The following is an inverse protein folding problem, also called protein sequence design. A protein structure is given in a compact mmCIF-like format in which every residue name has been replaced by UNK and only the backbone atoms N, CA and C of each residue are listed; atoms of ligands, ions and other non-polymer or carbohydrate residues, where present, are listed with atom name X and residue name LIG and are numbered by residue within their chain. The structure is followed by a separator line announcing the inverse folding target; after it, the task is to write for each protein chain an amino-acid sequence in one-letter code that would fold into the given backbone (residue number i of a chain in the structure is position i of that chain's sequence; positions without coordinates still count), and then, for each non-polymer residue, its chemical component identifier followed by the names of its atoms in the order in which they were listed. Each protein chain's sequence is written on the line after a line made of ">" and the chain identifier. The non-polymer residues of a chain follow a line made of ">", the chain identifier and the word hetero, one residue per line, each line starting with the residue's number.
data_IF_098061931020
#
_entry.id   IF_098061931020
#
_cell.length_a   1.000
_cell.length_b   1.000
_cell.length_c   1.000
_cell.angle_alpha   90.00
_cell.angle_beta   90.00
_cell.angle_gamma   90.00
#
_symmetry.space_group_name_H-M   'P 1'
#
loop_
_entity.id
_entity.type
_entity.pdbx_description
1 polymer ?
#
# COMPACT_ATOMS: atom_id res chain seq x y z
N UNK A 1 22.54 -31.93 13.66
CA UNK A 1 23.34 -31.25 15.15
C UNK A 1 23.08 -29.63 14.42
N UNK A 2 22.15 -29.11 14.97
CA UNK A 2 21.60 -27.63 14.35
C UNK A 2 20.36 -27.64 15.96
N UNK A 3 20.82 -27.27 17.09
CA UNK A 3 20.05 -26.36 18.28
C UNK A 3 20.71 -25.93 19.73
N UNK A 4 22.41 -25.14 19.53
CA UNK A 4 22.37 -24.92 20.97
C UNK A 4 22.93 -23.18 20.13
N UNK A 5 22.34 -22.21 19.81
CA UNK A 5 22.46 -20.45 20.23
C UNK A 5 21.06 -19.95 20.46
N UNK A 6 21.41 -19.00 21.65
CA UNK A 6 20.42 -18.43 22.21
C UNK A 6 19.78 -18.72 23.49
N UNK A 7 19.94 -19.88 23.97
CA UNK A 7 19.52 -20.10 25.21
C UNK A 7 20.05 -19.19 26.85
N UNK A 8 20.14 -18.40 26.55
CA UNK A 8 19.88 -17.84 28.52
C UNK A 8 19.81 -16.34 28.46
N UNK A 9 18.79 -15.89 28.55
CA UNK A 9 18.66 -14.06 29.00
C UNK A 9 16.93 -14.49 29.96
N UNK A 10 16.81 -13.91 31.47
CA UNK A 10 16.24 -14.36 32.21
C UNK A 10 14.78 -14.23 32.25
N UNK A 11 14.41 -15.29 33.00
CA UNK A 11 12.76 -14.97 33.07
C UNK A 11 12.45 -13.96 34.19
N UNK A 12 12.10 -12.67 33.62
CA UNK A 12 11.29 -11.47 34.50
C UNK A 12 9.83 -12.67 34.86
N UNK A 13 9.26 -12.82 35.53
CA UNK A 13 7.54 -12.94 35.75
C UNK A 13 7.09 -11.99 35.66
N UNK A 14 6.35 -11.47 34.59
CA UNK A 14 5.13 -10.96 34.48
C UNK A 14 4.06 -11.82 33.50
N UNK A 15 3.17 -11.54 34.26
CA UNK A 15 1.68 -12.54 34.01
C UNK A 15 1.27 -12.81 32.73
N UNK A 16 1.54 -14.29 32.32
CA UNK A 16 0.96 -14.26 30.87
C UNK A 16 -0.45 -14.67 30.96
N UNK A 17 -0.94 -13.97 30.26
CA UNK A 17 -1.92 -13.95 29.59
C UNK A 17 -2.11 -14.29 28.42
N UNK A 18 -2.27 -15.59 28.40
CA UNK A 18 -2.68 -16.33 26.97
C UNK A 18 -4.13 -15.84 26.30
N UNK A 19 -3.45 -15.23 25.88
CA UNK A 19 -5.34 -14.49 24.91
C UNK A 19 -5.00 -15.49 23.59
N UNK A 20 -6.31 -16.76 23.93
CA UNK A 20 -6.62 -17.65 22.77
C UNK A 20 -7.28 -16.47 21.75
N UNK A 21 -6.45 -16.55 20.55
CA UNK A 21 -6.60 -16.12 19.29
C UNK A 21 -8.00 -16.49 19.01
N UNK A 22 -9.07 -16.14 18.67
CA UNK A 22 -10.36 -16.22 18.37
C UNK A 22 -10.37 -16.56 17.00
N UNK A 23 -10.29 -17.49 16.56
CA UNK A 23 -9.97 -17.54 14.72
C UNK A 23 -11.92 -16.85 14.70
N UNK A 24 -11.83 -16.00 14.17
CA UNK A 24 -12.82 -15.53 13.62
C UNK A 24 -12.95 -16.11 12.12
N UNK A 25 -13.67 -17.07 12.04
CA UNK A 25 -14.15 -17.78 10.50
C UNK A 25 -15.40 -16.32 10.06
N UNK A 26 -14.52 -15.29 9.47
CA UNK A 26 -15.17 -14.30 8.39
C UNK A 26 -15.82 -15.22 6.98
N UNK A 27 -16.83 -15.00 6.61
CA UNK A 27 -17.19 -15.02 5.48
C UNK A 27 -15.89 -14.70 4.42
N UNK A 28 -15.40 -15.66 3.91
CA UNK A 28 -14.11 -15.32 3.30
C UNK A 28 -14.04 -14.82 2.09
N UNK A 29 -15.07 -13.94 1.59
CA UNK A 29 -14.98 -12.85 0.38
C UNK A 29 -15.02 -11.52 0.98
N UNK A 30 -15.97 -10.82 1.80
CA UNK A 30 -15.67 -9.39 2.16
C UNK A 30 -14.82 -9.17 2.59
N UNK A 31 -14.17 -9.87 3.83
CA UNK A 31 -13.21 -9.51 4.88
C UNK A 31 -11.80 -9.64 3.58
N UNK A 32 -11.42 -10.16 2.87
CA UNK A 32 -10.09 -9.97 1.97
C UNK A 32 -10.58 -9.07 0.97
N UNK A 33 -11.93 -8.86 0.19
CA UNK A 33 -11.51 -7.94 -0.68
C UNK A 33 -11.74 -6.56 0.55
N UNK A 34 -11.66 -6.46 1.35
CA UNK A 34 -11.11 -5.08 2.13
C UNK A 34 -9.92 -5.18 2.49
N UNK A 35 -9.03 -5.95 1.90
CA UNK A 35 -7.59 -6.03 2.60
C UNK A 35 -7.49 -5.70 1.07
N UNK A 36 -7.99 -5.60 -0.24
CA UNK A 36 -7.39 -4.77 -1.71
C UNK A 36 -7.38 -3.70 -1.45
N UNK A 37 -6.66 -2.60 -2.02
CA UNK A 37 -6.07 -1.20 -2.60
C UNK A 37 -5.89 -0.99 -3.27
N UNK A 38 -6.09 0.25 -3.89
CA UNK A 38 -5.64 1.35 -5.10
C UNK A 38 -4.31 1.74 -4.61
N UNK A 39 -3.27 1.07 -5.25
CA UNK A 39 -1.60 0.91 -4.91
C UNK A 39 -1.21 2.22 -5.82
N UNK A 40 -1.85 2.21 -7.01
CA UNK A 40 -1.12 3.24 -8.14
C UNK A 40 -2.04 3.72 -9.16
N UNK A 41 -2.18 4.42 -10.14
CA UNK A 41 -2.98 5.20 -10.85
C UNK A 41 -2.60 6.28 -11.84
N UNK A 42 -2.62 5.79 -13.10
CA UNK A 42 -1.93 6.95 -14.11
C UNK A 42 -3.30 7.64 -15.10
N UNK A 43 -3.43 8.41 -15.15
CA UNK A 43 -4.55 9.06 -16.16
C UNK A 43 -4.14 9.65 -17.43
N UNK A 44 -2.76 10.29 -17.43
CA UNK A 44 -2.54 11.13 -18.05
C UNK A 44 -0.85 11.07 -18.44
N UNK A 45 -0.05 11.01 -19.84
CA UNK A 45 1.03 11.54 -19.81
C UNK A 45 1.06 12.13 -21.08
N UNK A 46 2.45 12.43 -21.70
CA UNK A 46 2.82 13.70 -22.59
C UNK A 46 2.65 13.00 -23.86
N UNK A 47 1.62 13.93 -24.68
CA UNK A 47 1.09 13.35 -25.78
C UNK A 47 -0.22 12.71 -25.91
N UNK A 48 -0.14 11.22 -26.05
CA UNK A 48 -1.51 10.92 -26.36
C UNK A 48 -1.15 9.41 -25.30
N UNK A 49 -2.46 9.20 -24.39
CA UNK A 49 -2.49 8.51 -23.41
C UNK A 49 -2.57 7.01 -23.63
N UNK A 50 -1.50 6.42 -23.92
CA UNK A 50 -1.30 4.86 -24.53
C UNK A 50 -0.87 3.61 -23.40
N UNK A 51 -0.52 4.37 -21.86
CA UNK A 51 -0.16 3.89 -20.81
C UNK A 51 -0.89 4.16 -19.40
N UNK A 52 -2.07 4.40 -19.46
CA UNK A 52 -3.05 4.52 -18.73
C UNK A 52 -3.49 3.17 -17.84
N UNK A 53 -3.22 3.17 -16.24
CA UNK A 53 -3.60 2.17 -15.44
C UNK A 53 -4.14 2.33 -14.25
N UNK A 54 -4.21 1.42 -13.53
CA UNK A 54 -4.35 1.37 -12.17
C UNK A 54 -3.96 -0.15 -11.67
N UNK A 55 -3.29 -0.10 -10.52
CA UNK A 55 -2.89 -1.21 -10.00
C UNK A 55 -3.26 -1.39 -8.37
N UNK A 56 -3.61 -2.38 -7.73
CA UNK A 56 -4.21 -3.10 -6.76
C UNK A 56 -3.29 -3.24 -6.21
N UNK A 57 -3.23 -3.53 -4.69
CA UNK A 57 -2.58 -3.94 -4.10
C UNK A 57 -2.93 -5.19 -2.89
N UNK A 58 -2.73 -5.97 -2.56
CA UNK A 58 -3.54 -7.25 -1.73
C UNK A 58 -3.20 -8.57 -1.68
N UNK A 59 -3.93 -9.58 -1.64
CA UNK A 59 -3.58 -10.89 -0.99
C UNK A 59 -3.23 -11.45 -2.15
N UNK A 60 -2.29 -12.20 -2.23
CA UNK A 60 -1.87 -13.27 -3.02
C UNK A 60 -2.77 -14.32 -3.34
N UNK A 61 -3.71 -14.86 -4.75
CA UNK A 61 -4.90 -15.69 -4.21
C UNK A 61 -6.25 -15.10 -3.94
N UNK A 62 -6.05 -13.21 -3.53
CA UNK A 62 -7.44 -12.79 -3.44
C UNK A 62 -8.52 -12.65 -4.81
N UNK A 63 -9.45 -13.53 -4.56
CA UNK A 63 -10.56 -13.24 -5.59
C UNK A 63 -11.07 -12.09 -5.76
N UNK A 64 -10.90 -11.33 -6.88
CA UNK A 64 -11.79 -9.90 -6.59
C UNK A 64 -13.28 -10.25 -7.70
N UNK A 65 -13.85 -11.66 -7.02
CA UNK A 65 -15.24 -11.59 -7.66
C UNK A 65 -16.15 -10.25 -7.21
N UNK A 66 -16.81 -9.73 -7.79
CA UNK A 66 -17.77 -8.71 -7.64
C UNK A 66 -17.14 -8.15 -6.86
N UNK A 67 -15.43 -7.42 -7.20
CA UNK A 67 -15.10 -6.16 -6.74
C UNK A 67 -15.21 -5.47 -8.45
N UNK A 68 -15.40 -3.79 -8.25
CA UNK A 68 -15.56 -3.12 -9.53
C UNK A 68 -14.72 -2.06 -9.29
N UNK A 69 -13.97 -1.68 -10.24
CA UNK A 69 -13.70 -0.10 -10.41
C UNK A 69 -14.46 0.82 -11.14
N UNK A 70 -14.41 1.96 -10.32
CA UNK A 70 -15.28 2.81 -10.79
C UNK A 70 -14.77 4.51 -10.63
N UNK A 71 -15.04 5.12 -12.02
CA UNK A 71 -14.39 7.05 -12.25
C UNK A 71 -15.90 7.29 -12.04
N UNK A 72 -16.01 8.09 -11.14
CA UNK A 72 -16.92 9.55 -10.63
C UNK A 72 -16.56 10.90 -10.99
N UNK A 73 -17.22 11.49 -11.62
CA UNK A 73 -16.69 13.03 -12.14
C UNK A 73 -18.15 13.64 -12.75
N UNK A 74 -17.67 13.58 -14.12
CA UNK A 74 -18.97 15.01 -14.85
C UNK A 74 -19.66 14.28 -15.54
N UNK A 75 -21.09 14.93 -16.57
CA UNK A 75 -21.64 14.66 -17.24
C UNK A 75 -22.77 15.26 -17.70
N UNK A 76 -23.82 15.01 -18.50
CA UNK A 76 -24.17 16.16 -19.08
C UNK A 76 -25.60 16.36 -17.98
N UNK A 77 -25.65 15.82 -16.77
CA UNK A 77 -26.35 16.26 -15.74
C UNK A 77 -25.86 16.94 -14.83
N UNK A 78 -24.02 17.03 -14.68
CA UNK A 78 -23.16 18.21 -13.70
C UNK A 78 -22.73 16.67 -12.91
N UNK A 79 -21.98 16.98 -11.94
CA UNK A 79 -21.05 15.98 -11.39
C UNK A 79 -21.86 15.10 -10.31
N UNK A 80 -20.87 13.95 -9.90
CA UNK A 80 -21.31 12.81 -9.98
C UNK A 80 -21.54 11.58 -10.78
N UNK A 81 -21.51 11.82 -12.29
CA UNK A 81 -21.66 11.23 -13.27
C UNK A 81 -20.46 9.45 -12.65
N UNK A 82 -21.13 8.52 -13.38
CA UNK A 82 -20.34 7.28 -13.63
C UNK A 82 -19.19 7.41 -14.84
N UNK A 83 -18.53 7.68 -15.30
CA UNK A 83 -17.44 8.02 -16.04
C UNK A 83 -17.04 6.26 -16.81
N UNK A 84 -16.63 5.92 -15.76
CA UNK A 84 -15.48 4.77 -16.14
C UNK A 84 -16.87 3.43 -15.07
N UNK A 85 -16.60 2.37 -15.25
CA UNK A 85 -16.89 1.11 -14.46
C UNK A 85 -16.23 -0.50 -15.14
N UNK A 86 -15.63 -0.62 -14.55
CA UNK A 86 -14.71 -2.33 -14.82
C UNK A 86 -15.21 -2.80 -13.93
N UNK A 87 -15.61 -4.43 -14.06
CA UNK A 87 -16.08 -5.57 -13.33
C UNK A 87 -14.74 -6.54 -13.31
N UNK A 88 -14.11 -6.89 -12.06
CA UNK A 88 -12.88 -7.22 -12.22
C UNK A 88 -12.98 -9.02 -11.75
N UNK A 89 -14.66 -9.29 -12.13
CA UNK A 89 -15.24 -10.79 -11.34
C UNK A 89 -14.48 -11.76 -12.34
N UNK A 90 -13.54 -12.70 -11.95
CA UNK A 90 -12.76 -13.88 -12.78
C UNK A 90 -11.14 -13.47 -12.15
N UNK A 91 -10.65 -12.18 -12.10
CA UNK A 91 -9.70 -12.05 -11.85
C UNK A 91 -9.27 -12.37 -9.86
N UNK A 92 -7.37 -12.75 -9.81
CA UNK A 92 -6.96 -12.96 -8.82
C UNK A 92 -6.06 -12.32 -8.71
N UNK A 93 -5.49 -11.36 -7.54
CA UNK A 93 -4.13 -10.93 -7.41
C UNK A 93 -2.88 -12.00 -7.64
N UNK A 94 -2.36 -11.55 -7.88
CA UNK A 94 -1.01 -12.27 -8.29
C UNK A 94 -0.05 -12.94 -7.27
N UNK A 95 0.73 -13.21 -7.29
CA UNK A 95 2.18 -14.51 -6.40
C UNK A 95 2.69 -12.94 -6.05
N UNK A 96 2.50 -11.90 -6.60
CA UNK A 96 4.02 -10.64 -6.50
C UNK A 96 2.89 -9.91 -5.54
N UNK A 97 1.51 -9.90 -5.50
CA UNK A 97 0.60 -9.30 -4.59
C UNK A 97 0.26 -7.83 -5.22
N UNK A 98 0.08 -8.05 -6.91
CA UNK A 98 -0.34 -6.65 -6.89
C UNK A 98 -1.17 -7.37 -8.11
N UNK A 99 -2.03 -6.63 -8.85
CA UNK A 99 -3.06 -6.73 -9.69
C UNK A 99 -2.99 -5.47 -10.78
N UNK A 100 -2.53 -5.40 -11.66
CA UNK A 100 -1.97 -4.61 -12.50
C UNK A 100 -3.27 -4.40 -13.72
N UNK A 101 -4.05 -3.80 -13.98
CA UNK A 101 -5.06 -2.98 -15.20
C UNK A 101 -4.34 -2.18 -16.08
N UNK A 102 -3.95 -1.46 -17.37
CA UNK A 102 -3.67 -1.14 -18.20
C UNK A 102 -4.20 -1.60 -19.57
N UNK A 103 -3.73 0.00 -20.36
CA UNK A 103 -4.45 -0.15 -21.60
C UNK A 103 -3.57 -1.22 -22.83
N UNK A 104 -4.51 -1.77 -23.59
CA UNK A 104 -3.74 -2.39 -24.65
C UNK A 104 -3.00 -1.62 -25.75
N UNK A 105 -1.40 -1.95 -25.12
CA UNK A 105 -0.34 -1.41 -25.58
C UNK A 105 0.46 -1.11 -24.72
N UNK A 106 -0.02 -1.06 -23.63
CA UNK A 106 0.94 -0.92 -22.31
C UNK A 106 2.78 -0.88 -22.47
N UNK A 107 3.04 0.27 -22.28
CA UNK A 107 4.30 0.24 -22.22
C UNK A 107 5.89 -0.04 -21.47
N UNK A 108 5.34 -0.19 -19.60
CA UNK A 108 5.92 0.05 -18.47
C UNK A 108 6.74 -0.95 -18.29
N UNK A 109 7.24 -0.89 -17.16
CA UNK A 109 8.30 -2.08 -16.81
C UNK A 109 7.91 -2.62 -15.12
N UNK A 110 7.70 -3.77 -15.09
CA UNK A 110 7.36 -4.65 -15.91
C UNK A 110 6.13 -4.86 -17.26
N UNK A 111 6.60 -5.44 -18.66
CA UNK A 111 5.31 -5.39 -19.67
C UNK A 111 4.42 -6.48 -19.27
N UNK A 112 4.21 -7.04 -18.45
CA UNK A 112 3.59 -8.34 -17.79
C UNK A 112 2.01 -7.05 -17.67
N UNK A 113 0.97 -7.52 -17.83
CA UNK A 113 -0.11 -6.79 -17.09
C UNK A 113 -1.24 -7.73 -16.55
N UNK A 114 -1.72 -7.99 -15.76
CA UNK A 114 -3.18 -9.17 -15.29
C UNK A 114 -4.11 -8.89 -15.84
N UNK A 115 -4.84 -7.55 -16.35
CA UNK A 115 -5.87 -7.67 -17.34
C UNK A 115 -5.69 -6.48 -18.17
N UNK A 116 -5.44 -6.60 -18.94
CA UNK A 116 -5.86 -5.35 -20.38
C UNK A 116 -7.04 -5.02 -20.46
N UNK A 117 -7.53 -3.33 -20.00
CA UNK A 117 -8.97 -3.51 -20.37
C UNK A 117 -8.66 -1.72 -21.34
N UNK A 118 -10.04 -1.05 -21.71
CA UNK A 118 -10.01 0.11 -21.78
C UNK A 118 -10.54 1.19 -20.74
N UNK A 119 -9.17 1.95 -20.45
CA UNK A 119 -9.53 3.36 -19.23
C UNK A 119 -10.26 3.90 -20.03
N UNK A 120 -9.75 4.74 -20.66
CA UNK A 120 -9.64 6.41 -20.95
C UNK A 120 -10.32 7.29 -19.89
N UNK A 121 -9.22 7.29 -18.92
CA UNK A 121 -9.39 8.37 -17.78
C UNK A 121 -9.40 9.85 -18.41
N UNK A 122 -10.55 10.32 -17.43
CA UNK A 122 -10.59 11.73 -18.07
C UNK A 122 -8.96 12.32 -17.37
N UNK A 123 -8.58 13.43 -18.63
CA UNK A 123 -7.26 14.34 -18.29
C UNK A 123 -8.36 15.42 -17.88
N UNK A 124 -7.90 16.60 -16.71
CA UNK A 124 -7.64 17.57 -16.38
C UNK A 124 -9.15 17.85 -15.67
N UNK A 125 -9.59 16.77 -15.25
CA UNK A 125 -10.82 17.29 -14.52
C UNK A 125 -10.83 16.70 -12.82
N UNK A 126 -11.15 16.98 -11.61
CA UNK A 126 -11.84 16.28 -10.74
C UNK A 126 -12.89 15.39 -10.56
N UNK A 127 -11.81 14.17 -10.85
CA UNK A 127 -12.54 12.52 -10.73
C UNK A 127 -11.88 12.06 -9.23
N UNK A 128 -13.18 11.28 -9.16
CA UNK A 128 -12.92 10.68 -7.74
C UNK A 128 -12.47 8.54 -8.27
N UNK A 129 -11.71 8.68 -8.05
CA UNK A 129 -11.38 6.79 -8.10
C UNK A 129 -12.21 5.99 -6.78
N UNK A 130 -12.81 4.86 -7.38
CA UNK A 130 -13.57 3.96 -5.98
C UNK A 130 -13.20 2.77 -6.41
N UNK A 131 -12.99 1.95 -5.35
CA UNK A 131 -12.87 0.35 -5.44
C UNK A 131 -14.19 0.12 -4.59
N UNK A 132 -15.30 -0.90 -5.54
CA UNK A 132 -16.55 -1.10 -4.35
C UNK A 132 -16.63 -2.57 -5.02
N UNK A 133 -17.95 -3.37 -3.94
CA UNK A 133 -18.28 -4.39 -4.42
C UNK A 133 -19.46 -4.60 -4.72
N UNK A 134 -19.91 -5.23 -5.64
CA UNK A 134 -21.41 -5.55 -5.89
C UNK A 134 -21.89 -4.57 -6.60
N UNK A 135 -21.23 -3.88 -7.35
CA UNK A 135 -21.68 -2.36 -8.08
C UNK A 135 -23.16 -3.04 -9.48
N UNK A 136 -24.32 -2.17 -8.52
CA UNK A 136 -25.18 -2.58 -9.93
C UNK A 136 -25.77 -1.60 -11.04
N UNK A 137 -25.00 -0.40 -10.93
CA UNK A 137 -25.27 0.84 -11.71
C UNK A 137 -24.52 0.51 -13.18
N UNK A 138 -24.56 1.68 -14.06
CA UNK A 138 -23.82 2.21 -15.09
C UNK A 138 -22.84 3.09 -15.53
N UNK A 139 -22.42 2.93 -16.72
CA UNK A 139 -22.05 4.06 -16.75
C UNK A 139 -22.74 5.17 -17.35
N UNK A 140 -22.51 6.59 -17.44
CA UNK A 140 -23.35 7.53 -17.20
C UNK A 140 -24.65 7.67 -16.52
N UNK A 141 -24.62 7.11 -15.15
CA UNK A 141 -25.20 7.19 -14.75
C UNK A 141 -25.30 8.16 -13.38
N UNK A 142 -26.39 9.38 -13.30
CA UNK A 142 -26.40 10.31 -12.36
C UNK A 142 -26.53 9.50 -11.29
N UNK A 143 -25.25 9.79 -10.32
CA UNK A 143 -25.22 9.18 -8.09
C UNK A 143 -25.68 10.27 -7.61
N UNK A 144 -25.71 11.56 -8.08
CA UNK A 144 -25.28 12.75 -7.54
C UNK A 144 -26.50 14.13 -8.22
N UNK A 145 -27.60 13.70 -7.95
CA UNK A 145 -29.27 14.64 -9.10
C UNK A 145 -28.66 15.87 -9.27
N UNK A 146 -28.66 16.53 -7.71
CA UNK A 146 -29.02 17.54 -7.78
C UNK A 146 -27.84 18.03 -7.44
N UNK A 147 -26.84 17.94 -7.85
CA UNK A 147 -25.42 18.30 -8.05
C UNK A 147 -24.71 18.87 -6.45
N UNK A 148 -25.08 18.51 -5.42
CA UNK A 148 -25.19 19.23 -3.74
C UNK A 148 -23.80 18.75 -3.09
N UNK A 149 -22.62 17.38 -3.89
CA UNK A 149 -21.79 16.74 -3.42
C UNK A 149 -22.12 15.81 -2.25
N UNK A 150 -23.07 15.10 -2.25
CA UNK A 150 -24.08 13.84 -1.63
C UNK A 150 -24.26 12.87 -2.72
N UNK A 151 -23.98 11.86 -2.76
CA UNK A 151 -24.41 11.21 -3.59
C UNK A 151 -25.84 10.08 -2.76
N UNK A 152 -26.78 11.20 -3.58
CA UNK A 152 -27.86 10.25 -4.14
C UNK A 152 -28.43 9.11 -4.06
N UNK A 153 -27.58 8.24 -5.15
CA UNK A 153 -27.79 6.54 -5.33
C UNK A 153 -26.41 6.26 -4.82
N UNK A 154 -26.17 5.02 -4.30
CA UNK A 154 -25.52 4.22 -3.81
C UNK A 154 -25.64 3.17 -4.58
N UNK A 155 -24.91 2.49 -5.85
CA UNK A 155 -25.40 1.46 -6.48
C UNK A 155 -24.39 0.19 -5.98
N UNK A 156 -23.78 0.29 -5.09
CA UNK A 156 -22.67 -0.46 -4.80
C UNK A 156 -22.90 -0.86 -3.07
N UNK A 157 -22.56 -2.16 -2.58
CA UNK A 157 -22.73 -2.43 -1.27
C UNK A 157 -21.87 -2.13 0.12
N UNK A 158 -20.24 -1.72 -0.89
CA UNK A 158 -18.86 -1.63 0.46
C UNK A 158 -18.12 -0.83 -0.67
N UNK A 159 -17.26 0.58 -0.31
CA UNK A 159 -16.42 1.06 -0.74
C UNK A 159 -15.09 0.17 0.21
N UNK A 160 -14.44 -0.35 -1.25
CA UNK A 160 -13.04 -1.02 -0.45
C UNK A 160 -11.84 -0.13 -0.18
N UNK A 161 -12.22 0.94 -1.25
CA UNK A 161 -10.63 1.90 -1.27
C UNK A 161 -11.16 3.27 -2.27
N UNK A 162 -10.87 4.07 -1.90
CA UNK A 162 -10.79 5.46 -3.12
C UNK A 162 -10.24 6.60 -2.61
N UNK A 163 -10.19 7.61 -4.10
CA UNK A 163 -9.14 8.42 -3.94
C UNK A 163 -9.91 9.71 -5.12
N UNK A 164 -9.61 11.03 -4.48
CA UNK A 164 -9.95 11.88 -5.81
C UNK A 164 -8.97 12.75 -5.99
N UNK A 165 -8.83 13.17 -7.43
CA UNK A 165 -8.22 13.90 -7.91
C UNK A 165 -8.56 15.02 -8.34
N UNK A 166 -7.86 15.93 -7.93
CA UNK A 166 -8.44 17.40 -7.78
C UNK A 166 -7.56 18.45 -8.74
N UNK A 167 -7.90 19.60 -9.02
CA UNK A 167 -7.28 20.61 -10.22
C UNK A 167 -7.10 21.62 -9.21
N UNK A 168 -7.91 22.09 -8.71
CA UNK A 168 -8.07 23.21 -7.61
C UNK A 168 -8.94 22.81 -6.26
N UNK A 169 -8.79 23.33 -5.25
CA UNK A 169 -9.16 23.08 -3.66
C UNK A 169 -10.54 23.93 -3.57
N UNK A 170 -11.89 23.20 -4.05
CA UNK A 170 -12.85 23.81 -4.15
C UNK A 170 -13.42 25.07 -5.02
N UNK A 171 -12.95 24.59 -6.11
CA UNK A 171 -13.44 24.93 -7.78
C UNK A 171 -13.77 23.81 -8.31
N UNK A 172 -14.16 23.84 -9.74
CA UNK A 172 -14.51 22.35 -10.41
C UNK A 172 -15.71 21.54 -10.38
N UNK A 173 -15.39 20.53 -10.71
CA UNK A 173 -16.55 19.53 -10.90
C UNK A 173 -16.30 18.90 -9.16
N UNK A 174 -17.31 18.41 -8.47
CA UNK A 174 -17.57 17.80 -7.08
C UNK A 174 -17.00 16.42 -6.93
N UNK A 175 -16.33 15.80 -6.18
CA UNK A 175 -15.31 14.59 -5.54
C UNK A 175 -16.01 14.15 -4.67
N UNK A 176 -16.08 12.76 -4.40
CA UNK A 176 -16.78 12.26 -3.28
C UNK A 176 -15.29 11.31 -2.59
N UNK A 177 -14.41 11.45 -2.50
CA UNK A 177 -13.65 11.07 -1.30
C UNK A 177 -13.20 12.20 -0.73
N UNK A 178 -13.07 11.81 0.68
CA UNK A 178 -12.25 12.38 1.51
C UNK A 178 -11.03 12.50 1.30
N UNK A 179 -10.23 11.37 0.52
CA UNK A 179 -8.91 11.46 0.40
C UNK A 179 -8.66 12.28 -1.06
N UNK A 180 -8.07 13.48 -1.11
CA UNK A 180 -7.83 14.18 -2.31
C UNK A 180 -6.27 14.63 -2.48
N UNK A 181 -5.96 13.96 -3.60
CA UNK A 181 -4.77 14.25 -4.14
C UNK A 181 -4.32 15.35 -5.53
N UNK A 182 -3.76 16.31 -5.18
CA UNK A 182 -3.54 17.21 -6.14
C UNK A 182 -3.81 18.72 -5.37
N UNK A 183 -3.61 19.94 -6.02
CA UNK A 183 -3.53 19.91 -7.41
C UNK A 183 -1.87 19.67 -8.11
N UNK A 184 -1.54 19.04 -8.74
CA UNK A 184 -0.46 19.28 -9.81
C UNK A 184 0.14 20.91 -10.55
N UNK A 185 0.13 21.80 -9.49
CA UNK A 185 0.50 22.84 -9.82
C UNK A 185 -0.72 23.48 -10.28
N UNK A 186 -1.29 23.72 -11.67
CA UNK A 186 -2.42 24.27 -11.88
C UNK A 186 -3.41 22.73 -12.82
N UNK A 187 -3.01 21.33 -12.75
CA UNK A 187 -3.50 20.48 -13.32
C UNK A 187 -4.34 19.30 -12.25
N UNK A 188 -4.97 18.40 -13.00
CA UNK A 188 -4.84 17.33 -11.79
C UNK A 188 -3.61 16.32 -11.60
N UNK A 189 -3.15 15.79 -11.22
CA UNK A 189 -2.07 14.40 -10.72
C UNK A 189 -2.77 13.71 -12.20
N UNK A 190 -1.90 14.03 -13.06
CA UNK A 190 -1.44 12.61 -13.90
C UNK A 190 -1.25 11.32 -13.56
N UNK A 191 -0.10 10.93 -12.39
CA UNK A 191 -0.21 9.77 -11.81
C UNK A 191 0.20 10.26 -10.36
N UNK A 192 -0.37 9.02 -9.17
CA UNK A 192 -0.44 8.85 -8.05
C UNK A 192 -0.17 7.57 -8.16
N UNK A 193 0.57 7.10 -6.88
CA UNK A 193 1.09 6.57 -6.03
C UNK A 193 1.46 6.17 -4.31
N UNK A 194 1.05 5.31 -3.69
CA UNK A 194 1.15 5.15 -2.46
C UNK A 194 2.61 4.63 -2.12
N UNK A 195 3.41 5.81 -1.46
CA UNK A 195 4.50 5.01 -0.72
C UNK A 195 4.03 3.34 -0.09
N UNK A 196 5.06 2.33 -0.32
CA UNK A 196 5.58 1.37 0.60
C UNK A 196 3.78 0.81 -0.12
N UNK A 197 3.76 0.84 -1.20
CA UNK A 197 1.88 0.46 -1.24
C UNK A 197 1.21 0.54 -0.51
N UNK A 198 0.36 -0.46 -0.25
CA UNK A 198 -0.67 -0.94 0.16
C UNK A 198 -1.54 -0.08 1.43
N UNK A 199 -0.17 0.28 2.24
CA UNK A 199 -0.26 1.09 3.90
C UNK A 199 -0.36 2.46 3.72
N UNK A 200 1.10 3.34 2.61
CA UNK A 200 1.50 4.48 3.13
C UNK A 200 0.50 5.57 2.30
N UNK A 201 1.14 6.70 2.35
CA UNK A 201 0.21 8.00 2.20
C UNK A 201 0.24 8.05 0.46
N UNK A 202 -0.87 8.60 -0.31
CA UNK A 202 -0.29 9.05 -1.85
C UNK A 202 0.86 10.25 -2.15
N UNK A 203 1.21 9.85 -2.77
CA UNK A 203 2.04 10.88 -3.70
C UNK A 203 1.76 11.30 -5.24
N UNK A 204 1.94 12.19 -5.97
CA UNK A 204 2.17 12.73 -6.74
C UNK A 204 3.47 12.19 -7.82
N UNK A 205 3.32 11.71 -8.84
CA UNK A 205 4.24 11.25 -9.82
C UNK A 205 4.37 12.22 -10.98
N UNK A 206 5.42 12.12 -11.50
CA UNK A 206 6.08 13.47 -12.71
C UNK A 206 4.46 12.45 -13.79
N UNK A 207 4.51 13.55 -14.81
CA UNK A 207 3.86 13.48 -15.95
C UNK A 207 4.41 12.77 -16.94
N UNK A 208 5.78 12.47 -16.78
CA UNK A 208 6.43 11.64 -17.93
C UNK A 208 6.93 10.22 -17.47
N UNK A 209 5.58 9.13 -18.01
CA UNK A 209 6.16 8.06 -17.38
C UNK A 209 7.91 7.54 -17.49
N UNK A 210 8.71 7.70 -17.97
CA UNK A 210 9.85 7.81 -18.47
C UNK A 210 10.79 8.50 -17.65
N UNK A 211 10.36 8.92 -16.28
CA UNK A 211 10.80 9.31 -15.11
C UNK A 211 11.03 8.42 -13.65
N UNK A 212 10.04 7.09 -14.25
CA UNK A 212 10.77 6.10 -13.37
C UNK A 212 9.80 5.93 -12.05
N UNK A 213 9.23 6.75 -11.22
CA UNK A 213 8.39 6.20 -10.46
C UNK A 213 6.80 5.57 -10.78
N UNK A 214 6.85 5.26 -12.08
CA UNK A 214 5.85 4.35 -12.59
C UNK A 214 6.30 2.58 -12.28
N UNK A 215 5.31 2.26 -11.08
CA UNK A 215 6.16 0.95 -11.13
C UNK A 215 4.66 -0.64 -11.09
N UNK A 216 3.86 0.12 -11.86
CA UNK A 216 2.93 -0.94 -12.07
C UNK A 216 3.56 -1.94 -12.38
N UNK A 217 2.85 -3.34 -11.62
CA UNK A 217 3.26 -4.66 -11.34
C UNK A 217 4.48 -4.51 -10.43
N UNK A 218 5.05 -3.64 -9.73
CA UNK A 218 6.00 -3.66 -8.81
C UNK A 218 5.53 -3.17 -7.48
N UNK A 219 6.61 -3.21 -6.39
CA UNK A 219 7.03 -3.03 -5.19
C UNK A 219 6.75 -1.14 -5.55
N UNK A 220 5.84 0.05 -5.09
CA UNK A 220 5.97 1.44 -5.19
C UNK A 220 7.84 1.95 -4.37
N UNK A 221 8.18 3.04 -4.56
CA UNK A 221 9.44 3.58 -4.10
C UNK A 221 8.59 3.89 -2.24
N UNK A 222 9.73 2.88 -1.56
CA UNK A 222 10.34 3.59 0.12
C UNK A 222 10.06 4.88 0.06
N UNK A 223 9.88 5.72 0.67
CA UNK A 223 9.78 6.79 1.36
C UNK A 223 11.04 6.68 2.14
N UNK A 224 12.48 7.46 2.24
CA UNK A 224 13.13 7.72 3.31
C UNK A 224 12.87 8.95 4.04
N UNK A 225 12.65 8.21 5.65
CA UNK A 225 12.30 9.38 6.77
C UNK A 225 10.61 9.71 7.39
N UNK A 226 9.92 8.58 7.38
CA UNK A 226 9.28 8.25 7.95
C UNK A 226 9.31 7.46 9.38
N UNK A 227 10.26 6.40 9.06
CA UNK A 227 10.22 6.00 10.32
C UNK A 227 12.39 5.02 9.56
N UNK A 228 13.27 5.29 10.53
CA UNK A 228 14.62 5.24 10.08
C UNK A 228 15.17 4.13 10.83
N UNK A 229 15.99 3.05 10.18
CA UNK A 229 16.63 2.09 10.70
C UNK A 229 18.25 2.49 10.86
N UNK A 230 18.87 2.95 12.47
CA UNK A 230 20.48 3.13 12.30
C UNK A 230 21.02 1.86 13.11
N UNK A 231 21.99 1.46 12.81
CA UNK A 231 23.07 0.37 13.39
C UNK A 231 24.12 1.35 14.73
N UNK A 232 24.64 0.78 15.86
CA UNK A 232 25.99 1.30 16.21
C UNK A 232 26.73 0.03 17.00
N UNK A 233 27.66 0.51 16.71
CA UNK A 233 28.50 -1.52 17.51
C UNK A 233 29.08 -1.84 15.58
N UNK A 234 29.60 -2.98 16.22
CA UNK A 234 30.05 -3.60 14.54
C UNK A 234 30.81 -5.37 15.13
N UNK A 235 30.78 -6.19 14.32
CA UNK A 235 30.69 -7.57 13.97
C UNK A 235 32.06 -8.29 13.60
N UNK A 236 32.69 -9.08 14.97
CA UNK A 236 32.07 -9.66 15.90
C UNK A 236 31.65 -8.58 17.10
N UNK A 237 30.31 -8.35 17.91
CA UNK A 237 30.58 -7.80 19.08
C UNK A 237 29.24 -7.37 19.07
N UNK A 238 28.97 -5.85 20.03
CA UNK A 238 27.65 -5.56 20.55
C UNK A 238 27.31 -4.89 19.57
N UNK A 239 26.06 -4.70 19.09
CA UNK A 239 25.16 -4.23 17.92
C UNK A 239 24.03 -3.15 18.91
N UNK A 240 23.85 -2.23 18.89
CA UNK A 240 22.37 -1.72 18.78
C UNK A 240 21.83 -0.91 17.65
N UNK A 241 20.56 -1.44 17.97
CA UNK A 241 19.62 -0.76 16.76
C UNK A 241 18.60 0.35 17.01
N UNK A 242 18.60 1.33 16.44
CA UNK A 242 17.91 2.46 16.70
C UNK A 242 16.52 2.92 15.93
N UNK A 243 15.96 2.77 15.97
CA UNK A 243 14.82 3.61 15.11
C UNK A 243 14.20 4.69 15.98
N UNK A 244 13.70 5.35 14.65
CA UNK A 244 13.07 6.90 14.66
C UNK A 244 12.04 6.85 13.97
N UNK A 245 11.02 7.26 14.48
CA UNK A 245 9.59 7.84 13.81
C UNK A 245 8.54 6.88 13.58
N UNK A 246 8.75 6.22 14.05
CA UNK A 246 7.62 5.11 14.90
C UNK A 246 6.64 6.24 15.32
N UNK A 247 5.62 5.66 15.00
CA UNK A 247 4.32 6.09 16.04
C UNK A 247 4.55 6.22 17.85
N UNK A 248 3.88 6.71 18.40
CA UNK A 248 4.24 7.01 19.82
C UNK A 248 3.47 5.36 20.55
N UNK A 249 4.23 5.24 21.23
CA UNK A 249 3.70 3.68 22.35
C UNK A 249 3.39 2.99 21.13
N UNK A 250 4.00 2.80 19.90
CA UNK A 250 3.71 1.75 18.82
C UNK A 250 4.65 0.74 18.84
N UNK A 251 4.52 -0.71 18.82
CA UNK A 251 4.41 -1.77 18.66
C UNK A 251 5.43 -1.92 17.24
N UNK A 252 7.10 -1.64 17.36
CA UNK A 252 8.00 -1.56 16.20
C UNK A 252 8.73 -3.31 16.37
N UNK A 253 8.93 -3.91 15.23
CA UNK A 253 9.43 -5.35 15.37
C UNK A 253 10.65 -4.69 14.49
N UNK A 254 11.90 -5.58 15.51
CA UNK A 254 13.24 -5.41 14.21
C UNK A 254 13.19 -7.16 14.12
N UNK A 255 13.80 -6.82 12.86
CA UNK A 255 13.70 -8.20 12.02
C UNK A 255 15.09 -8.54 11.55
N UNK A 256 15.98 -9.41 11.17
CA UNK A 256 16.81 -9.98 10.67
C UNK A 256 16.45 -11.12 9.60
N UNK A 257 17.20 -10.94 8.56
CA UNK A 257 17.52 -11.72 7.62
C UNK A 257 18.85 -12.24 6.81
N UNK A 258 19.08 -13.00 6.06
CA UNK A 258 20.40 -13.51 5.27
C UNK A 258 20.64 -12.85 4.41
N UNK A 259 19.50 -12.03 3.60
CA UNK A 259 20.06 -11.27 2.37
C UNK A 259 18.70 -10.70 2.27
N UNK A 260 18.38 -9.86 1.34
CA UNK A 260 17.62 -8.77 0.88
C UNK A 260 16.49 -9.61 0.26
N UNK A 261 15.32 -9.25 0.15
CA UNK A 261 14.15 -10.11 -0.54
C UNK A 261 13.00 -9.41 -0.72
N UNK A 262 12.01 -10.34 -0.68
CA UNK A 262 10.42 -9.79 -0.51
C UNK A 262 9.53 -10.33 0.48
N UNK A 263 9.91 -10.60 1.36
CA UNK A 263 9.06 -10.65 2.51
C UNK A 263 7.63 -10.40 3.05
N UNK A 264 6.83 -10.88 3.00
CA UNK A 264 5.63 -10.13 4.14
C UNK A 264 5.59 -10.27 5.14
N UNK A 265 4.81 -9.07 5.61
CA UNK A 265 4.83 -8.98 7.32
C UNK A 265 3.55 -9.81 7.71
N UNK A 266 3.68 -10.51 8.85
CA UNK A 266 2.65 -11.13 9.49
C UNK A 266 1.84 -10.63 9.74
N UNK A 267 0.68 -10.70 10.50
CA UNK A 267 -0.41 -9.87 11.43
C UNK A 267 -0.85 -8.87 11.07
N UNK A 268 -0.98 -7.70 11.74
CA UNK A 268 -2.06 -6.39 11.00
C UNK A 268 -1.25 -5.59 9.92
N UNK A 269 -0.14 -6.00 10.13
CA UNK A 269 0.25 -4.97 8.66
C UNK A 269 0.30 -6.28 6.94
N UNK A 270 -0.98 -6.65 6.91
CA UNK A 270 -0.98 -7.79 5.84
C UNK A 270 -0.61 -7.48 4.77
N UNK A 271 -0.15 -7.86 3.64
CA UNK A 271 0.30 -7.38 2.60
C UNK A 271 1.46 -6.62 2.50
N UNK A 272 1.92 -5.73 3.92
CA UNK A 272 3.30 -5.26 3.93
C UNK A 272 4.69 -6.07 3.47
N UNK A 273 4.88 -5.42 1.98
CA UNK A 273 6.34 -6.49 2.13
C UNK A 273 7.47 -5.98 2.61
N UNK A 274 8.47 -6.46 2.86
CA UNK A 274 10.05 -5.77 3.39
C UNK A 274 10.66 -6.41 2.08
N UNK A 275 11.50 -5.53 2.28
CA UNK A 275 13.00 -5.71 1.70
C UNK A 275 13.49 -6.83 2.12
N UNK A 276 13.55 -7.49 3.01
CA UNK A 276 14.33 -8.53 3.62
C UNK A 276 13.92 -9.81 3.08
N UNK A 277 14.32 -10.65 2.95
CA UNK A 277 14.21 -11.92 2.88
C UNK A 277 13.26 -12.84 4.39
N UNK A 278 12.83 -14.31 4.19
CA UNK A 278 12.42 -14.36 5.29
C UNK A 278 13.26 -14.27 6.50
N UNK A 279 12.41 -13.50 7.63
CA UNK A 279 13.39 -13.14 8.54
C UNK A 279 13.72 -14.22 9.65
N UNK A 280 14.91 -14.29 9.90
CA UNK A 280 16.09 -15.33 10.62
C UNK A 280 15.32 -15.60 12.37
N UNK A 281 15.16 -14.15 12.96
CA UNK A 281 15.10 -13.48 13.70
C UNK A 281 14.34 -12.53 13.78
N UNK A 282 13.25 -12.10 14.83
CA UNK A 282 12.48 -10.93 14.86
C UNK A 282 11.92 -11.13 16.59
N UNK A 283 12.25 -9.68 17.27
CA UNK A 283 11.66 -9.16 18.74
C UNK A 283 10.76 -7.78 18.26
N UNK A 284 9.66 -7.81 19.08
CA UNK A 284 8.83 -6.68 19.38
C UNK A 284 9.65 -5.77 20.15
N UNK A 285 9.78 -4.49 20.14
CA UNK A 285 9.84 -3.26 21.04
C UNK A 285 8.70 -2.70 20.89
N UNK A 286 8.78 -1.65 21.90
CA UNK A 286 7.88 -0.62 22.41
C UNK A 286 8.60 0.95 22.10
N UNK A 287 7.96 1.83 21.10
CA UNK A 287 8.97 2.76 20.72
C UNK A 287 8.43 3.57 22.09
N UNK A 288 9.09 4.41 22.65
CA UNK A 288 8.63 5.42 23.81
C UNK A 288 7.86 6.81 22.92
N UNK A 289 7.29 7.99 23.48
CA UNK A 289 6.01 8.43 23.37
C UNK A 289 6.66 9.34 22.01
N UNK A 290 8.15 9.77 21.49
CA UNK A 290 8.77 10.39 20.63
C UNK A 290 8.72 9.57 19.52
N UNK A 291 8.59 7.92 19.47
CA UNK A 291 8.69 7.39 18.07
C UNK A 291 9.71 6.83 18.70
N UNK A 292 11.07 6.88 19.06
CA UNK A 292 12.15 6.36 19.26
C UNK A 292 12.35 4.92 19.75
N UNK A 293 12.75 3.82 19.86
CA UNK A 293 13.57 2.41 19.94
C UNK A 293 15.04 2.73 19.67
N UNK A 294 15.10 1.64 21.47
CA UNK A 294 16.81 1.15 21.44
C UNK A 294 16.90 -0.05 21.85
N UNK A 295 17.23 -1.05 21.08
CA UNK A 295 17.51 -2.35 21.31
C UNK A 295 17.83 -2.65 21.88
N UNK A 296 18.54 -1.98 22.55
CA UNK A 296 19.71 -2.31 24.21
C UNK A 296 21.08 -2.88 23.05
N UNK A 297 22.12 -3.17 23.91
CA UNK A 297 23.33 -4.13 23.55
C UNK A 297 22.86 -5.40 23.24
N UNK A 298 22.95 -5.70 21.70
CA UNK A 298 22.75 -7.20 21.25
C UNK A 298 24.26 -7.86 20.96
N UNK A 299 24.68 -8.87 21.27
CA UNK A 299 26.17 -9.51 21.03
C UNK A 299 25.56 -10.37 19.75
N UNK A 300 26.39 -9.76 18.98
CA UNK A 300 26.29 -10.74 17.27
C UNK A 300 27.51 -11.66 17.37
N UNK A 301 27.48 -12.73 16.89
CA UNK A 301 28.91 -13.45 16.99
C UNK A 301 29.12 -14.15 15.33
N UNK A 302 29.73 -14.60 15.11
CA UNK A 302 30.42 -14.66 13.59
C UNK A 302 29.53 -15.18 12.41
N UNK A 303 28.22 -15.67 13.10
CA UNK A 303 27.32 -16.30 12.24
C UNK A 303 26.01 -14.95 11.76
N UNK A 304 26.51 -14.03 12.58
CA UNK A 304 25.46 -12.84 11.97
C UNK A 304 25.97 -11.88 11.56
N UNK A 305 27.07 -11.75 11.66
CA UNK A 305 28.21 -10.79 10.27
C UNK A 305 27.57 -10.98 8.61
N UNK A 306 27.24 -9.70 8.10
CA UNK A 306 26.85 -9.60 6.93
C UNK A 306 25.20 -9.91 6.72
N UNK A 307 25.01 -10.27 7.93
CA UNK A 307 22.96 -10.55 7.80
C UNK A 307 22.23 -8.57 7.80
N UNK A 308 21.05 -9.03 7.29
CA UNK A 308 20.39 -7.56 6.86
C UNK A 308 19.31 -7.35 8.16
N UNK A 309 19.44 -6.39 8.79
CA UNK A 309 17.98 -5.76 9.75
C UNK A 309 17.38 -4.46 8.73
N UNK A 310 15.85 -5.01 8.99
CA UNK A 310 14.74 -3.84 9.04
C UNK A 310 13.48 -3.97 9.73
N UNK A 311 13.07 -2.25 10.51
CA UNK A 311 12.08 -2.55 11.36
C UNK A 311 11.00 -2.35 10.87
N UNK A 312 10.01 -2.58 11.39
CA UNK A 312 8.17 -2.17 10.86
C UNK A 312 7.54 -1.68 11.72
N UNK A 313 7.06 -0.48 12.34
CA UNK A 313 6.00 -0.20 12.88
C UNK A 313 4.82 -1.24 12.27
N UNK A 314 4.30 -1.66 13.75
CA UNK A 314 2.97 -2.45 13.31
C UNK A 314 1.48 -1.81 13.13
N UNK A 315 1.61 -0.56 13.86
CA UNK A 315 0.58 0.61 13.95
C UNK A 315 0.16 1.27 12.63
N UNK A 316 1.71 1.92 12.43
CA UNK A 316 1.62 2.38 11.22
C UNK A 316 1.65 1.27 9.65
N UNK A 317 1.83 0.49 10.52
CA UNK A 317 2.24 -0.40 8.62
C UNK A 317 3.24 0.16 7.82
N UNK A 318 4.40 0.61 8.49
CA UNK A 318 5.72 1.07 8.13
C UNK A 318 7.04 0.42 7.70
N UNK A 319 7.47 0.33 7.11
CA UNK A 319 8.78 0.16 7.39
C UNK A 319 10.31 0.59 7.24
N UNK A 320 11.34 -0.01 7.78
CA UNK A 320 12.33 1.01 7.61
C UNK A 320 13.21 1.05 6.16
N UNK A 321 14.54 1.55 6.24
CA UNK A 321 15.78 1.33 5.30
C UNK A 321 16.26 -0.36 6.13
N UNK A 322 16.63 -0.84 5.06
CA UNK A 322 17.27 -1.66 5.64
C UNK A 322 19.09 -1.11 5.73
N UNK A 323 19.71 -1.97 6.51
CA UNK A 323 21.08 -1.84 7.20
C UNK A 323 21.56 -3.19 7.26
N UNK A 324 23.06 -3.51 6.82
CA UNK A 324 23.97 -4.69 6.81
C UNK A 324 24.33 -4.36 8.36
N UNK A 325 24.62 -5.92 8.96
CA UNK A 325 25.73 -5.59 9.90
C UNK A 325 27.18 -5.93 9.95
N UNK A 326 27.89 -4.66 9.95
CA UNK A 326 29.19 -5.34 9.21
C UNK A 326 29.81 -5.86 10.73
#
# INVERSE_FOLDING_TARGET
>A
MQSTMWNSMGTSPLATTVAAAALFVATTGDVFAQHVRINEARIDQPGADTDEYFELSGLPGTDLADVWYIVIGDGPGGSGVVEHALDLSGSVIGADSFFLVAESGWTGDPLEVDLEAVLNFENGDNVTHVLVTEFAGLVNDDLDIDDDGILDTIPWTTIIDDFALIEEGGTGDLVYSDTRIGPDGQFVPSHVYRYEDHWGGWNIGPLDPIGGDDTGGMSNAFRPGWITLALTGGCEGEVIAEVTGALPDASVWILVAREPGGFFFPNQCFGLQLTLSRPIWARQYTADGSGYVNSGPVTVGPSGCGTWIQAVDEQACRVTNMVQIQ
#
